data_IF_473216056366
#
_entry.id   IF_473216056366
#
_cell.length_a   1.000
_cell.length_b   1.000
_cell.length_c   1.000
_cell.angle_alpha   90.00
_cell.angle_beta   90.00
_cell.angle_gamma   90.00
#
_symmetry.space_group_name_H-M   'P 1'
#
loop_
_entity.id
_entity.type
_entity.pdbx_description
1 polymer ?
#
# COMPACT_ATOMS: atom_id res chain seq x y z
N UNK A 1 43.57 16.41 16.60
CA UNK A 1 42.63 15.60 17.03
C UNK A 1 41.32 15.93 16.42
N UNK A 2 41.32 15.55 15.61
CA UNK A 2 39.61 16.27 14.70
C UNK A 2 38.71 15.00 14.46
N UNK A 3 39.88 13.92 14.14
CA UNK A 3 39.06 12.88 13.25
C UNK A 3 37.64 11.78 14.17
N UNK A 4 38.40 11.86 15.41
CA UNK A 4 37.33 11.01 16.43
C UNK A 4 35.77 11.30 16.69
N UNK A 5 36.00 13.04 16.72
CA UNK A 5 34.59 13.68 16.68
C UNK A 5 33.79 13.64 15.85
N UNK A 6 34.37 13.95 15.09
CA UNK A 6 33.67 13.61 13.51
C UNK A 6 33.43 12.22 12.76
N UNK A 7 33.84 11.45 13.11
CA UNK A 7 33.69 10.01 12.87
C UNK A 7 32.06 9.99 13.60
N UNK A 8 32.23 9.94 15.36
CA UNK A 8 31.20 9.69 15.86
C UNK A 8 30.01 10.56 16.01
N UNK A 9 30.23 11.88 15.07
CA UNK A 9 29.09 13.03 14.47
C UNK A 9 28.58 11.86 13.58
N UNK A 10 28.90 11.46 12.20
CA UNK A 10 28.69 10.85 10.92
C UNK A 10 27.94 9.46 11.42
N UNK A 11 28.82 9.19 12.51
CA UNK A 11 27.65 7.50 13.45
C UNK A 11 26.23 7.81 13.50
N UNK A 12 26.38 8.64 14.67
CA UNK A 12 25.51 9.63 15.20
C UNK A 12 24.22 9.94 13.93
N UNK A 13 24.55 10.89 12.85
CA UNK A 13 23.77 11.34 12.30
C UNK A 13 23.13 10.14 10.98
N UNK A 14 24.07 9.20 11.07
CA UNK A 14 23.75 7.88 10.00
C UNK A 14 22.48 6.85 10.48
N UNK A 15 22.94 7.15 12.01
CA UNK A 15 21.72 6.13 12.88
C UNK A 15 20.58 6.55 12.55
N UNK A 16 20.29 8.00 13.07
CA UNK A 16 19.48 9.01 13.12
C UNK A 16 18.88 8.86 12.01
N UNK A 17 19.19 9.07 10.48
CA UNK A 17 18.62 9.41 9.27
C UNK A 17 18.37 7.81 8.98
N UNK A 18 19.32 6.75 8.53
CA UNK A 18 18.80 5.47 8.03
C UNK A 18 17.86 4.27 8.63
N UNK A 19 18.45 4.18 10.49
CA UNK A 19 17.52 3.49 11.39
C UNK A 19 16.46 4.02 11.29
N UNK A 20 16.25 5.44 11.41
CA UNK A 20 14.76 6.17 11.67
C UNK A 20 14.07 6.04 10.67
N UNK A 21 14.31 6.26 9.43
CA UNK A 21 13.36 7.16 8.23
C UNK A 21 13.52 5.11 7.94
N UNK A 22 13.89 4.06 8.06
CA UNK A 22 13.46 2.67 7.46
C UNK A 22 12.35 2.83 8.26
N UNK A 23 11.94 2.83 9.30
CA UNK A 23 11.17 2.12 9.95
C UNK A 23 9.73 3.53 9.63
N UNK A 24 10.04 4.56 9.35
CA UNK A 24 9.17 5.71 9.42
C UNK A 24 8.52 5.59 8.06
N UNK A 25 9.36 5.44 7.27
CA UNK A 25 9.61 5.11 5.94
C UNK A 25 7.94 3.71 5.87
N UNK A 26 8.13 2.73 6.47
CA UNK A 26 7.30 1.03 6.41
C UNK A 26 5.54 2.18 7.08
N UNK A 27 5.73 2.50 8.00
CA UNK A 27 4.59 3.17 8.68
C UNK A 27 4.09 3.76 7.92
N UNK A 28 4.74 5.03 6.88
CA UNK A 28 3.97 5.53 6.10
C UNK A 28 3.42 4.82 5.03
N UNK A 29 4.02 3.71 4.45
CA UNK A 29 3.03 2.89 4.01
C UNK A 29 1.80 2.37 4.27
N UNK A 30 2.00 1.93 5.74
CA UNK A 30 0.55 1.30 6.14
C UNK A 30 -0.52 2.60 6.19
N UNK A 31 0.02 3.61 6.36
CA UNK A 31 -0.76 4.98 6.77
C UNK A 31 -1.22 5.21 5.35
N UNK A 32 -0.60 5.56 4.36
CA UNK A 32 -1.27 5.35 3.17
C UNK A 32 -2.04 4.41 2.27
N UNK A 33 -2.05 3.41 2.54
CA UNK A 33 -2.92 2.33 2.65
C UNK A 33 -4.15 2.76 3.45
N UNK A 34 -4.42 2.49 4.62
CA UNK A 34 -5.16 3.16 5.31
C UNK A 34 -5.98 4.25 4.85
N UNK A 35 -5.27 5.47 4.33
CA UNK A 35 -6.01 6.33 3.80
C UNK A 35 -6.64 6.50 2.18
N UNK A 36 -6.24 5.46 1.86
CA UNK A 36 -7.22 5.10 0.53
C UNK A 36 -8.48 4.18 0.71
N UNK A 37 -8.73 4.09 1.69
CA UNK A 37 -9.71 3.02 2.04
C UNK A 37 -10.87 4.39 2.79
N UNK A 38 -10.73 5.66 2.83
CA UNK A 38 -11.42 6.44 3.15
C UNK A 38 -12.07 7.23 1.79
N UNK A 39 -11.76 6.80 0.66
CA UNK A 39 -12.31 7.14 -0.98
C UNK A 39 -13.51 6.69 -0.75
N UNK A 40 -14.74 7.67 -2.27
CA UNK A 40 -15.40 7.15 -1.76
C UNK A 40 -16.13 6.17 -2.89
N UNK A 41 -16.82 5.09 -2.97
CA UNK A 41 -17.12 4.09 -3.87
C UNK A 41 -17.24 4.43 -5.76
N UNK A 42 -17.82 5.98 -5.47
CA UNK A 42 -18.09 6.61 -6.94
C UNK A 42 -16.99 7.12 -8.05
N UNK A 43 -15.68 7.22 -7.20
CA UNK A 43 -14.66 7.51 -7.72
C UNK A 43 -13.54 6.55 -8.57
N UNK A 44 -13.54 5.34 -7.60
CA UNK A 44 -13.14 4.34 -8.06
C UNK A 44 -13.53 3.66 -9.65
N UNK A 45 -12.51 3.43 -10.44
CA UNK A 45 -12.56 2.72 -11.89
C UNK A 45 -12.12 1.22 -11.52
N UNK A 46 -13.18 0.28 -11.86
CA UNK A 46 -13.34 -1.15 -11.58
C UNK A 46 -12.14 -1.99 -12.56
N UNK A 47 -11.55 -1.32 -13.69
CA UNK A 47 -10.95 -1.93 -14.27
C UNK A 47 -9.50 -1.81 -14.08
N UNK A 48 -9.19 -0.61 -13.58
CA UNK A 48 -8.11 -0.27 -12.93
C UNK A 48 -7.68 -0.70 -11.26
N UNK A 49 -8.62 -0.59 -10.75
CA UNK A 49 -8.60 -1.71 -9.50
C UNK A 49 -8.17 -3.02 -9.81
N UNK A 50 -9.42 -3.71 -11.08
CA UNK A 50 -8.93 -5.65 -10.61
C UNK A 50 -7.67 -5.22 -11.28
N UNK A 51 -6.64 -4.65 -12.50
CA UNK A 51 -5.35 -4.51 -12.70
C UNK A 51 -4.46 -4.47 -11.75
N UNK A 52 -4.70 -4.21 -10.76
CA UNK A 52 -3.32 -3.12 -9.94
C UNK A 52 -3.67 -4.04 -8.90
N UNK A 53 -4.99 -5.00 -8.72
CA UNK A 53 -5.18 -5.94 -7.55
C UNK A 53 -3.98 -7.27 -8.22
N UNK A 54 -3.82 -7.76 -9.61
CA UNK A 54 -3.94 -8.83 -9.90
C UNK A 54 -2.01 -8.24 -9.72
N UNK A 55 -1.67 -7.20 -10.66
CA UNK A 55 -0.30 -6.52 -10.47
C UNK A 55 0.42 -6.64 -9.26
N UNK A 56 -0.10 -6.20 -7.94
CA UNK A 56 0.27 -6.61 -6.81
C UNK A 56 0.09 -7.88 -5.89
N UNK A 57 -1.10 -9.20 -6.31
CA UNK A 57 -0.70 -10.14 -6.64
C UNK A 57 0.80 -10.94 -6.87
N UNK A 58 1.30 -10.66 -7.84
CA UNK A 58 2.47 -11.49 -8.87
C UNK A 58 3.31 -10.51 -7.94
N UNK A 59 3.39 -9.11 -7.92
CA UNK A 59 4.33 -9.06 -7.10
C UNK A 59 4.73 -9.28 -5.44
N UNK A 60 3.64 -9.48 -5.25
CA UNK A 60 3.98 -10.40 -3.15
C UNK A 60 4.83 -11.56 -3.58
N UNK A 61 4.33 -12.01 -4.43
CA UNK A 61 4.85 -13.30 -4.96
C UNK A 61 6.24 -13.59 -4.93
N UNK A 62 6.40 -12.27 -6.08
CA UNK A 62 7.92 -11.82 -6.14
C UNK A 62 8.63 -11.70 -4.92
N UNK A 63 8.22 -10.88 -4.72
CA UNK A 63 9.05 -10.17 -3.31
C UNK A 63 9.41 -11.31 -1.82
N UNK A 64 8.63 -12.72 -1.69
CA UNK A 64 8.72 -13.45 -1.23
C UNK A 64 10.13 -14.27 -1.55
N UNK A 65 10.06 -14.44 -3.10
CA UNK A 65 11.32 -15.25 -3.61
C UNK A 65 12.45 -14.56 -3.95
N UNK A 66 13.03 -13.47 -3.88
CA UNK A 66 13.85 -12.83 -3.46
C UNK A 66 14.32 -12.61 -2.39
N UNK A 67 15.80 -12.73 -2.16
CA UNK A 67 16.91 -13.02 -1.24
C UNK A 67 17.63 -11.48 -1.57
N UNK A 68 18.29 -10.98 -0.72
CA UNK A 68 17.57 -10.82 0.46
C UNK A 68 15.61 -10.01 0.35
N UNK A 69 15.10 -10.77 1.91
CA UNK A 69 13.66 -10.60 1.60
C UNK A 69 13.38 -9.02 1.75
N UNK A 70 12.65 -8.49 0.75
CA UNK A 70 12.08 -7.10 1.20
C UNK A 70 10.81 -6.91 1.80
N UNK A 71 10.83 -6.82 3.05
CA UNK A 71 9.58 -6.86 3.63
C UNK A 71 9.02 -5.65 3.32
N UNK A 72 9.45 -4.55 2.55
CA UNK A 72 8.52 -3.37 2.88
C UNK A 72 7.75 -3.21 1.82
N UNK A 73 8.19 -3.53 0.58
CA UNK A 73 7.46 -4.01 -0.92
C UNK A 73 6.44 -4.50 -0.60
N UNK A 74 6.59 -6.28 0.23
CA UNK A 74 5.53 -6.99 0.51
C UNK A 74 4.27 -6.20 1.31
N UNK A 75 4.92 -5.54 2.12
CA UNK A 75 3.68 -4.91 3.33
C UNK A 75 2.50 -3.72 2.06
N UNK A 76 3.49 -2.91 1.68
CA UNK A 76 2.92 -2.06 0.52
C UNK A 76 1.87 -2.89 -0.30
N UNK A 77 2.19 -3.70 -0.60
CA UNK A 77 1.98 -4.43 -2.26
C UNK A 77 0.83 -5.30 -1.72
N UNK A 78 0.61 -5.49 -0.39
CA UNK A 78 -0.48 -6.23 0.30
C UNK A 78 -1.80 -5.73 1.04
N UNK A 79 -1.27 -4.49 1.50
CA UNK A 79 -1.95 -3.42 1.95
C UNK A 79 -2.57 -2.65 0.46
N UNK A 80 -2.39 -2.47 -0.46
CA UNK A 80 -2.74 -1.88 -1.80
C UNK A 80 -3.69 -2.79 -1.98
N UNK A 81 -3.45 -4.65 -2.36
CA UNK A 81 -4.49 -4.95 -2.98
C UNK A 81 -5.75 -5.17 -1.58
N UNK A 82 -5.54 -5.58 -0.38
CA UNK A 82 -6.45 -5.14 0.31
C UNK A 82 -7.64 -4.23 0.27
N UNK A 83 -6.78 -3.25 0.12
CA UNK A 83 -7.86 -2.11 0.07
C UNK A 83 -8.22 -1.98 -1.37
N UNK A 84 -7.95 -2.41 -2.47
CA UNK A 84 -8.47 -2.33 -3.69
C UNK A 84 -9.37 -3.54 -3.78
N UNK A 85 -9.12 -4.55 -2.97
CA UNK A 85 -10.38 -5.76 -3.05
C UNK A 85 -11.72 -5.07 -2.00
N UNK A 86 -11.28 -4.47 -0.90
CA UNK A 86 -12.63 -4.06 -0.40
C UNK A 86 -13.13 -2.65 -0.87
N UNK A 87 -12.75 -1.97 -1.82
CA UNK A 87 -13.18 -1.15 -2.20
C UNK A 87 -14.30 -1.62 -3.95
N UNK A 88 -13.63 -2.65 -4.28
CA UNK A 88 -13.95 -3.63 -5.44
C UNK A 88 -15.34 -4.60 -4.85
N UNK A 89 -15.42 -4.87 -3.58
CA UNK A 89 -16.48 -5.65 -3.09
C UNK A 89 -17.63 -4.57 -2.87
N UNK A 90 -17.10 -2.99 -2.44
CA UNK A 90 -18.32 -2.39 -2.41
C UNK A 90 -18.94 -1.60 -3.20
N UNK A 91 -17.86 -1.46 -4.33
CA UNK A 91 -18.68 -1.20 -5.97
C UNK A 91 -19.67 -2.29 -6.64
N UNK A 92 -19.07 -3.24 -6.66
CA UNK A 92 -19.74 -4.72 -6.97
C UNK A 92 -21.52 -4.41 -5.91
N UNK A 93 -21.46 -4.31 -4.92
CA UNK A 93 -22.55 -4.37 -3.85
C UNK A 93 -23.30 -2.89 -4.23
N UNK A 94 -22.80 -1.96 -4.97
CA UNK A 94 -23.11 -0.61 -5.31
C UNK A 94 -24.22 -0.88 -6.45
N UNK A 95 -23.45 -1.82 -7.70
CA UNK A 95 -23.27 -1.78 -8.98
C UNK A 95 -25.22 -2.65 -9.03
N UNK A 96 -24.87 -4.02 -7.72
CA UNK A 96 -26.15 -4.63 -7.99
C UNK A 96 -27.08 -4.06 -7.16
N UNK A 97 -27.14 -3.04 -6.32
CA UNK A 97 -28.66 -2.49 -5.65
C UNK A 97 -28.69 -1.35 -6.78
N UNK A 98 -27.73 -0.79 -7.62
CA UNK A 98 -28.31 0.28 -8.47
C UNK A 98 -28.90 -0.28 -9.65
N UNK A 99 -28.32 -1.55 -10.05
CA UNK A 99 -28.99 -2.27 -11.27
C UNK A 99 -30.27 -2.78 -10.37
N UNK A 100 -30.82 -3.16 -9.34
CA UNK A 100 -32.33 -3.60 -8.71
C UNK A 100 -33.48 -2.22 -9.16
N UNK A 101 -32.79 -1.54 -8.70
CA UNK A 101 -33.64 -0.17 -8.47
C UNK A 101 -34.03 -0.17 -10.19
N UNK A 102 -33.15 -0.08 -10.74
CA UNK A 102 -33.61 -0.20 -12.23
C UNK A 102 -34.72 -0.86 -13.22
N UNK A 103 -34.00 -2.08 -12.68
CA UNK A 103 -35.09 -3.38 -12.48
C UNK A 103 -36.93 -3.04 -12.12
N UNK A 104 -36.67 -2.81 -10.90
CA UNK A 104 -37.85 -2.29 -10.12
C UNK A 104 -38.76 -1.24 -10.76
N UNK A 105 -38.21 -0.34 -11.11
CA UNK A 105 -38.41 1.08 -11.99
C UNK A 105 -39.28 1.00 -12.81
N UNK A 106 -38.52 -0.27 -13.55
CA UNK A 106 -39.66 -0.51 -15.05
C UNK A 106 -41.14 -1.92 -14.98
#
# INVERSE_FOLDING_TARGET
MSNVGSFFHNVKRNILSIMLWAPLANWGFVIAGCNDLKKEPVYISEKMTTVLTIYSLLFMRYALAIKPKNYLLFSCHATNTLVQSILLYKKLKYETEHQKIKITAK
#
